data_IF_569025140035
#
_entry.id   IF_569025140035
#
_cell.length_a   1.000
_cell.length_b   1.000
_cell.length_c   1.000
_cell.angle_alpha   90.00
_cell.angle_beta   90.00
_cell.angle_gamma   90.00
#
_symmetry.space_group_name_H-M   'P 1'
#
loop_
_entity.id
_entity.type
_entity.pdbx_description
1 polymer ?
#
# COMPACT_ATOMS: atom_id res chain seq x y z
N UNK A 1 -10.32 -25.39 -5.58
CA UNK A 1 -9.93 -25.00 -6.86
C UNK A 1 -10.35 -26.05 -7.74
N UNK A 2 -10.94 -25.78 -8.80
CA UNK A 2 -11.17 -25.71 -10.30
C UNK A 2 -10.30 -24.79 -11.50
N UNK A 3 -9.84 -24.11 -11.13
CA UNK A 3 -8.40 -23.26 -11.97
C UNK A 3 -7.68 -24.04 -12.61
N UNK A 4 -7.13 -23.29 -14.14
CA UNK A 4 -6.09 -24.30 -14.76
C UNK A 4 -5.34 -23.26 -14.98
N UNK A 5 -4.05 -23.64 -15.66
CA UNK A 5 -3.45 -22.78 -16.12
C UNK A 5 -3.98 -22.40 -17.78
N UNK A 6 -4.43 -23.14 -18.24
CA UNK A 6 -5.29 -22.55 -19.99
C UNK A 6 -6.47 -21.64 -19.59
N UNK A 7 -6.82 -21.62 -18.16
CA UNK A 7 -8.06 -20.26 -17.92
C UNK A 7 -7.38 -18.80 -17.63
N UNK A 8 -5.99 -19.17 -17.81
CA UNK A 8 -4.98 -17.70 -17.82
C UNK A 8 -4.79 -17.25 -18.97
N UNK A 9 -5.32 -17.81 -20.43
CA UNK A 9 -4.76 -17.89 -21.57
C UNK A 9 -4.92 -16.35 -22.03
N UNK A 10 -3.61 -15.62 -23.06
CA UNK A 10 -3.45 -14.18 -23.32
C UNK A 10 -3.80 -13.19 -22.20
N UNK A 11 -3.59 -13.45 -20.76
CA UNK A 11 -3.71 -12.76 -19.96
C UNK A 11 -2.11 -11.89 -19.82
N UNK A 12 -1.44 -11.38 -20.19
CA UNK A 12 -0.38 -10.98 -20.12
C UNK A 12 0.57 -9.72 -18.98
N UNK A 13 -0.70 -9.36 -18.03
CA UNK A 13 -0.96 -8.32 -16.93
C UNK A 13 -1.24 -8.29 -15.81
N UNK A 14 -0.80 -8.01 -14.86
CA UNK A 14 -0.67 -8.23 -13.45
C UNK A 14 -2.55 -8.65 -13.45
N UNK A 15 -3.51 -7.12 -13.67
CA UNK A 15 -4.74 -7.38 -13.44
C UNK A 15 -5.44 -8.33 -14.64
N UNK A 16 -4.96 -8.24 -15.82
CA UNK A 16 -5.78 -9.30 -16.05
C UNK A 16 -5.40 -11.08 -15.81
N UNK A 17 -5.00 -11.30 -15.39
CA UNK A 17 -4.50 -12.53 -14.85
C UNK A 17 -5.39 -12.71 -13.54
N UNK A 18 -5.32 -11.57 -12.85
CA UNK A 18 -5.93 -11.80 -11.26
C UNK A 18 -7.71 -11.72 -11.99
N UNK A 19 -7.73 -10.81 -12.91
CA UNK A 19 -9.09 -11.11 -13.33
C UNK A 19 -9.75 -12.40 -13.68
N UNK A 20 -8.64 -13.12 -14.57
CA UNK A 20 -8.78 -14.40 -15.06
C UNK A 20 -8.71 -15.23 -14.10
N UNK A 21 -8.66 -15.31 -12.76
CA UNK A 21 -8.13 -16.19 -11.88
C UNK A 21 -9.29 -15.98 -11.26
N UNK A 22 -10.25 -14.67 -11.11
CA UNK A 22 -11.09 -14.13 -10.17
C UNK A 22 -12.55 -15.09 -10.57
N UNK A 23 -12.28 -14.99 -11.89
CA UNK A 23 -13.54 -15.68 -13.28
C UNK A 23 -13.92 -17.08 -12.89
N UNK A 24 -12.33 -17.56 -12.97
CA UNK A 24 -12.11 -18.99 -12.93
C UNK A 24 -12.77 -19.67 -11.27
N UNK A 25 -12.58 -18.67 -10.09
CA UNK A 25 -12.59 -19.01 -8.98
C UNK A 25 -13.68 -17.92 -8.38
N UNK A 26 -14.91 -17.76 -8.75
CA UNK A 26 -16.13 -16.66 -8.38
C UNK A 26 -15.96 -16.55 -6.77
N UNK A 27 -15.65 -17.82 -6.05
CA UNK A 27 -16.00 -17.72 -4.55
C UNK A 27 -14.91 -17.87 -3.68
N UNK A 28 -13.64 -17.25 -4.52
CA UNK A 28 -12.10 -16.99 -3.90
C UNK A 28 -12.52 -16.76 -2.53
N UNK A 29 -11.75 -17.46 -1.34
CA UNK A 29 -12.25 -16.70 -0.05
C UNK A 29 -11.26 -15.97 -0.10
N UNK A 30 -11.06 -15.22 1.20
CA UNK A 30 -10.07 -14.50 1.51
C UNK A 30 -10.06 -14.78 3.30
N UNK A 31 -8.89 -15.06 3.69
CA UNK A 31 -7.23 -14.78 3.01
C UNK A 31 -7.52 -16.08 1.93
N UNK A 32 -6.78 -15.50 0.90
CA UNK A 32 -6.39 -16.43 -0.56
C UNK A 32 -5.41 -17.57 -0.28
N UNK A 33 -6.32 -18.69 -0.62
CA UNK A 33 -5.43 -19.92 0.27
C UNK A 33 -4.19 -20.14 -0.75
N UNK A 34 -3.06 -19.51 -1.23
CA UNK A 34 -2.41 -19.47 -2.32
C UNK A 34 -1.64 -20.52 -2.69
N UNK A 35 -1.01 -20.84 -1.62
CA UNK A 35 -0.80 -22.39 -1.80
C UNK A 35 -0.76 -23.46 -2.61
N UNK A 36 -2.46 -23.32 -2.62
CA UNK A 36 -3.95 -23.99 -3.00
C UNK A 36 -3.36 -23.79 -4.65
N UNK A 37 -3.72 -22.37 -5.06
CA UNK A 37 -3.41 -21.54 -5.97
C UNK A 37 -2.60 -21.98 -7.36
N UNK A 38 -1.37 -21.73 -6.33
CA UNK A 38 0.07 -22.20 -7.04
C UNK A 38 0.04 -23.57 -6.79
N UNK A 39 -0.49 -24.65 -6.68
CA UNK A 39 -0.33 -25.92 -6.43
C UNK A 39 -1.24 -26.42 -8.06
N UNK A 40 -2.63 -25.61 -7.94
CA UNK A 40 -2.91 -25.42 -9.41
C UNK A 40 -2.80 -24.69 -10.89
N UNK A 41 -1.90 -23.93 -10.25
CA UNK A 41 -1.17 -23.33 -11.44
C UNK A 41 0.35 -23.74 -11.62
N UNK A 42 0.52 -25.24 -11.60
CA UNK A 42 1.73 -25.74 -11.96
C UNK A 42 2.94 -25.11 -11.31
N UNK A 43 2.55 -25.20 -9.92
CA UNK A 43 3.77 -24.85 -8.69
C UNK A 43 3.88 -26.09 -8.43
N UNK A 44 4.91 -26.74 -8.12
CA UNK A 44 5.11 -27.80 -7.72
C UNK A 44 5.44 -28.11 -6.48
N UNK A 45 6.51 -27.10 -5.86
CA UNK A 45 6.97 -26.99 -4.81
C UNK A 45 6.83 -25.41 -4.25
N UNK A 46 6.67 -25.30 -2.84
CA UNK A 46 7.07 -24.33 -2.32
C UNK A 46 8.43 -24.74 -1.03
N UNK A 47 8.97 -24.06 -0.64
CA UNK A 47 10.23 -24.61 0.05
C UNK A 47 10.35 -23.00 0.96
N UNK A 48 11.06 -23.54 2.38
CA UNK A 48 11.92 -22.43 2.83
C UNK A 48 13.74 -22.12 2.70
N UNK A 49 13.78 -21.00 2.38
CA UNK A 49 14.78 -20.73 1.83
C UNK A 49 15.50 -20.47 3.65
N UNK A 50 16.88 -20.50 4.16
CA UNK A 50 17.34 -20.07 5.50
C UNK A 50 18.48 -19.20 4.56
N UNK A 51 18.12 -18.02 4.26
CA UNK A 51 18.94 -17.17 3.96
C UNK A 51 18.63 -15.79 4.15
N UNK A 52 19.94 -14.60 4.41
CA UNK A 52 19.73 -13.88 3.98
C UNK A 52 19.66 -12.53 2.99
N UNK A 53 20.30 -13.36 2.19
CA UNK A 53 20.23 -12.64 0.70
C UNK A 53 19.38 -12.61 -0.36
N UNK A 54 18.25 -13.05 -0.07
CA UNK A 54 17.11 -12.95 -0.87
C UNK A 54 15.27 -13.41 -0.02
N UNK A 55 14.69 -12.25 -0.11
CA UNK A 55 13.24 -12.40 -0.07
C UNK A 55 12.86 -13.59 -0.62
N UNK A 56 12.88 -14.04 -1.94
CA UNK A 56 11.86 -14.99 -2.81
C UNK A 56 13.21 -15.51 -3.62
N UNK A 57 12.23 -16.82 -4.52
CA UNK A 57 13.17 -16.93 -5.97
C UNK A 57 12.01 -17.84 -6.46
N UNK A 58 11.95 -18.29 -7.63
CA UNK A 58 11.62 -18.63 -8.79
C UNK A 58 12.79 -19.79 -9.20
N UNK A 59 12.35 -20.86 -9.24
CA UNK A 59 13.01 -21.49 -10.36
C UNK A 59 11.80 -22.58 -11.25
N UNK A 60 12.16 -22.43 -12.44
CA UNK A 60 10.97 -23.17 -13.77
C UNK A 60 12.06 -23.07 -15.17
N UNK A 61 12.27 -24.12 -15.55
CA UNK A 61 12.71 -24.37 -17.23
C UNK A 61 11.68 -23.06 -17.89
N UNK A 62 13.11 -23.06 -18.85
CA UNK A 62 12.49 -22.30 -20.06
C UNK A 62 11.02 -21.96 -20.82
N UNK A 63 10.51 -23.40 -20.84
CA UNK A 63 8.66 -23.76 -20.99
C UNK A 63 8.32 -23.25 -19.90
N UNK A 64 8.38 -23.08 -18.93
CA UNK A 64 7.54 -22.65 -17.55
C UNK A 64 6.46 -24.10 -17.63
N UNK A 65 6.95 -25.29 -17.64
CA UNK A 65 6.15 -26.20 -17.88
C UNK A 65 6.02 -26.61 -15.74
N UNK A 66 6.70 -26.95 -15.23
CA UNK A 66 6.34 -26.51 -13.39
C UNK A 66 7.66 -25.38 -13.30
N UNK A 67 7.17 -25.34 -11.69
CA UNK A 67 7.71 -24.16 -11.06
C UNK A 67 7.93 -24.73 -9.58
N UNK A 68 9.04 -24.11 -8.57
CA UNK A 68 9.50 -24.07 -7.43
C UNK A 68 9.46 -22.83 -6.75
N UNK A 69 9.15 -22.77 -6.18
CA UNK A 69 8.72 -21.34 -5.10
C UNK A 69 9.81 -21.61 -3.89
N UNK A 70 10.98 -20.57 -3.98
CA UNK A 70 11.67 -20.51 -2.67
C UNK A 70 11.14 -19.19 -1.88
N UNK A 71 10.73 -19.32 -0.99
CA UNK A 71 10.53 -18.16 0.55
C UNK A 71 11.55 -18.26 1.41
N UNK A 72 12.08 -17.04 1.60
CA UNK A 72 12.53 -16.98 2.83
C UNK A 72 11.96 -17.92 4.22
N UNK A 73 12.10 -18.05 5.34
CA UNK A 73 11.92 -18.73 6.20
C UNK A 73 11.52 -17.41 6.85
N UNK A 74 10.36 -17.33 7.50
CA UNK A 74 9.69 -15.75 8.21
C UNK A 74 8.16 -16.25 8.75
N UNK A 75 7.86 -15.50 9.32
CA UNK A 75 6.67 -15.29 9.74
C UNK A 75 5.22 -15.01 8.54
N UNK A 76 4.19 -15.75 8.86
CA UNK A 76 2.88 -14.86 7.86
C UNK A 76 2.91 -13.25 8.32
N UNK A 77 2.81 -12.29 7.87
CA UNK A 77 2.28 -12.39 6.62
C UNK A 77 2.95 -12.35 5.37
N UNK A 78 4.44 -12.28 5.63
CA UNK A 78 5.60 -11.92 4.69
C UNK A 78 5.63 -12.45 4.07
N UNK A 79 5.60 -14.16 4.10
CA UNK A 79 5.82 -15.48 3.26
C UNK A 79 4.44 -15.56 2.18
N UNK A 80 2.99 -15.60 2.61
CA UNK A 80 2.00 -14.86 1.45
C UNK A 80 2.70 -14.37 0.47
N UNK A 81 2.91 -12.85 1.16
CA UNK A 81 3.45 -11.87 -0.56
C UNK A 81 3.73 -12.08 -1.14
N UNK A 82 5.43 -13.22 -0.59
CA UNK A 82 6.41 -14.13 -1.35
C UNK A 82 6.15 -14.69 -2.46
N UNK A 83 5.10 -15.89 -1.86
CA UNK A 83 4.40 -16.90 -2.75
C UNK A 83 3.89 -16.18 -3.86
N UNK A 84 3.10 -15.66 -3.72
CA UNK A 84 1.75 -14.48 -4.56
C UNK A 84 2.99 -13.84 -5.75
N UNK A 85 4.05 -13.09 -4.76
CA UNK A 85 5.13 -12.44 -5.62
C UNK A 85 5.49 -13.19 -6.75
N UNK A 86 6.27 -14.47 -6.46
CA UNK A 86 6.86 -15.51 -7.33
C UNK A 86 6.04 -16.04 -7.88
N UNK A 87 4.76 -16.72 -7.37
CA UNK A 87 3.31 -16.74 -8.45
C UNK A 87 3.45 -15.97 -9.96
N UNK A 88 3.09 -14.56 -9.23
CA UNK A 88 3.33 -13.50 -10.92
C UNK A 88 4.73 -13.94 -11.64
N UNK A 89 5.88 -13.69 -11.17
CA UNK A 89 6.96 -13.68 -11.76
C UNK A 89 6.53 -15.45 -12.66
N UNK A 90 6.06 -16.59 -12.44
CA UNK A 90 5.58 -17.81 -12.90
C UNK A 90 4.85 -17.66 -13.64
N UNK A 91 3.95 -16.79 -13.47
CA UNK A 91 2.58 -16.44 -14.87
C UNK A 91 2.82 -15.89 -15.92
N UNK A 92 3.77 -14.83 -15.67
CA UNK A 92 4.05 -13.82 -16.70
C UNK A 92 5.29 -13.95 -17.86
N UNK A 93 4.63 -14.71 -19.18
CA UNK A 93 5.11 -15.20 -20.34
C UNK A 93 6.90 -14.07 -20.69
N UNK A 94 6.17 -12.49 -20.38
CA UNK A 94 7.73 -11.70 -20.46
C UNK A 94 8.38 -11.50 -19.08
N UNK A 95 8.69 -12.21 -18.23
CA UNK A 95 9.20 -12.09 -17.41
C UNK A 95 10.37 -13.02 -17.19
N UNK A 96 11.18 -12.56 -18.12
CA UNK A 96 12.66 -13.29 -18.35
C UNK A 96 13.29 -13.63 -16.98
N UNK A 97 14.21 -14.68 -16.23
CA UNK A 97 14.75 -14.57 -15.44
C UNK A 97 16.34 -13.98 -15.85
N UNK A 98 17.12 -13.17 -15.05
CA UNK A 98 18.26 -12.73 -15.08
C UNK A 98 19.35 -13.95 -14.95
N UNK A 99 18.95 -14.42 -14.16
CA UNK A 99 20.26 -15.60 -14.36
C UNK A 99 19.62 -17.55 -15.11
N UNK A 100 20.48 -18.08 -15.84
CA UNK A 100 19.90 -19.35 -16.12
C UNK A 100 18.14 -19.97 -15.01
N UNK A 101 17.21 -20.24 -15.77
CA UNK A 101 16.07 -20.65 -14.88
C UNK A 101 15.62 -20.47 -13.26
N UNK A 102 16.30 -18.88 -12.98
CA UNK A 102 15.96 -18.55 -11.54
C UNK A 102 15.86 -17.02 -11.25
N UNK A 103 14.57 -16.90 -10.57
CA UNK A 103 15.09 -15.44 -10.29
C UNK A 103 15.36 -15.48 -9.08
N UNK A 104 15.70 -14.32 -8.37
CA UNK A 104 15.85 -14.33 -7.26
C UNK A 104 15.55 -12.60 -6.85
N UNK A 105 14.27 -12.36 -6.02
CA UNK A 105 13.87 -11.19 -5.68
C UNK A 105 14.70 -10.83 -4.20
N UNK A 106 14.95 -9.65 -4.35
CA UNK A 106 15.84 -9.19 -2.72
C UNK A 106 14.35 -8.40 -2.05
N UNK A 107 14.70 -8.43 -0.46
CA UNK A 107 13.58 -7.74 0.29
C UNK A 107 13.48 -5.94 -0.11
N UNK A 108 14.23 -5.46 -1.03
CA UNK A 108 14.05 -4.13 -1.84
C UNK A 108 13.20 -4.66 -2.75
N UNK A 109 13.18 -5.29 -3.57
CA UNK A 109 12.36 -5.26 -4.61
C UNK A 109 10.99 -5.87 -3.99
N UNK A 110 10.80 -6.46 -3.22
CA UNK A 110 9.53 -6.50 -3.05
C UNK A 110 8.53 -5.24 -2.16
N UNK A 111 9.59 -4.40 -1.77
CA UNK A 111 8.61 -2.82 -1.49
C UNK A 111 8.67 -2.23 -2.79
N UNK A 112 8.82 -2.57 -4.18
CA UNK A 112 9.50 -1.27 -5.50
C UNK A 112 7.85 -1.03 -5.51
N UNK A 113 7.63 0.11 -5.99
CA UNK A 113 6.11 0.68 -6.49
C UNK A 113 6.92 1.62 -7.87
N UNK A 114 7.34 1.75 -8.16
CA UNK A 114 7.86 2.29 -9.57
C UNK A 114 8.94 1.34 -10.26
N UNK A 115 9.54 1.53 -11.61
CA UNK A 115 10.80 0.86 -12.32
C UNK A 115 11.25 2.07 -13.17
N UNK A 116 12.49 2.14 -12.91
CA UNK A 116 13.30 2.91 -13.55
C UNK A 116 13.09 3.29 -15.15
N UNK A 117 13.22 4.03 -15.75
CA UNK A 117 13.20 3.79 -17.33
C UNK A 117 14.22 3.12 -17.66
N UNK A 118 14.14 2.23 -18.48
CA UNK A 118 14.93 1.85 -19.24
C UNK A 118 15.25 0.52 -18.58
N UNK A 119 15.38 0.20 -17.29
CA UNK A 119 14.99 -1.16 -16.65
C UNK A 119 14.17 -2.12 -16.70
N UNK A 120 14.47 -3.31 -17.40
CA UNK A 120 13.32 -4.53 -17.70
C UNK A 120 13.17 -4.99 -16.43
N UNK A 121 14.38 -5.38 -15.68
CA UNK A 121 14.12 -5.95 -14.44
C UNK A 121 12.90 -5.37 -13.61
N UNK A 122 13.32 -4.31 -13.31
CA UNK A 122 12.75 -3.62 -12.19
C UNK A 122 11.43 -3.26 -12.33
N UNK A 123 10.75 -3.67 -13.87
CA UNK A 123 9.25 -3.24 -14.63
C UNK A 123 9.02 -4.89 -14.43
N UNK A 124 9.47 -6.10 -14.24
CA UNK A 124 9.10 -7.55 -13.71
C UNK A 124 8.60 -7.40 -12.18
N UNK A 125 10.09 -6.91 -11.38
CA UNK A 125 9.49 -6.40 -9.90
C UNK A 125 8.09 -6.09 -9.80
N UNK A 126 7.90 -4.94 -10.49
CA UNK A 126 7.18 -4.12 -10.20
C UNK A 126 5.56 -4.38 -10.32
N UNK A 127 5.26 -5.52 -11.41
CA UNK A 127 4.72 -6.22 -11.91
C UNK A 127 4.18 -7.07 -11.19
N UNK A 128 5.37 -7.93 -10.60
CA UNK A 128 4.97 -8.97 -9.72
C UNK A 128 4.36 -8.60 -8.50
N UNK A 129 4.86 -7.39 -7.61
CA UNK A 129 4.20 -6.93 -6.38
C UNK A 129 2.71 -6.42 -7.00
N UNK A 130 2.70 -5.68 -7.62
CA UNK A 130 1.06 -5.61 -8.53
C UNK A 130 0.27 -6.67 -8.43
N UNK A 131 0.40 -7.76 -9.26
CA UNK A 131 0.29 -8.57 -9.38
C UNK A 131 -0.65 -9.66 -7.54
N UNK A 132 0.80 -9.30 -7.24
CA UNK A 132 0.92 -10.25 -5.45
C UNK A 132 -0.31 -9.32 -4.18
N UNK A 133 0.05 -7.98 -4.76
CA UNK A 133 -1.24 -7.20 -4.45
C UNK A 133 -2.57 -7.21 -4.70
N UNK A 134 -2.65 -7.64 -5.73
CA UNK A 134 -4.01 -7.50 -6.43
C UNK A 134 -4.90 -8.65 -5.89
N UNK A 135 -4.14 -9.90 -5.74
CA UNK A 135 -4.54 -11.62 -5.62
C UNK A 135 -4.84 -11.43 -4.27
N UNK A 136 -3.68 -11.26 -3.59
CA UNK A 136 -4.31 -11.34 -2.21
C UNK A 136 -5.20 -10.05 -1.85
N UNK A 137 -5.04 -9.22 -1.99
CA UNK A 137 -6.46 -8.20 -1.76
C UNK A 137 -7.33 -7.90 -3.13
N UNK A 138 -8.23 -9.09 -3.29
CA UNK A 138 -9.12 -8.50 -4.85
C UNK A 138 -10.22 -7.63 -4.77
N UNK A 139 -9.74 -6.09 -5.39
CA UNK A 139 -9.81 -4.82 -5.14
C UNK A 139 -11.72 -5.11 -4.92
N UNK A 140 -12.99 -5.80 -5.38
CA UNK A 140 -13.80 -6.02 -5.45
C UNK A 140 -14.38 -6.24 -4.05
N UNK A 141 -13.11 -7.42 -3.44
CA UNK A 141 -13.35 -7.45 -1.81
C UNK A 141 -13.09 -7.12 -1.04
N UNK A 142 -12.41 -6.20 -1.22
CA UNK A 142 -11.80 -4.88 -0.75
C UNK A 142 -12.74 -3.88 -0.33
N UNK A 143 -12.87 -3.70 -1.52
CA UNK A 143 -14.54 -2.43 -2.14
C UNK A 143 -15.52 -2.90 -0.63
N UNK A 144 -15.93 -4.09 -0.93
CA UNK A 144 -16.58 -4.48 -0.22
C UNK A 144 -16.21 -4.31 1.45
N UNK A 145 -15.21 -5.20 2.11
CA UNK A 145 -15.03 -4.43 3.21
C UNK A 145 -14.84 -3.59 3.57
N UNK A 146 -14.14 -2.54 2.71
CA UNK A 146 -14.55 -0.97 2.98
C UNK A 146 -15.62 -0.17 2.81
N UNK A 147 -16.95 -0.60 3.00
CA UNK A 147 -18.14 -0.02 2.46
C UNK A 147 -18.32 0.15 4.11
N UNK A 148 -18.12 -0.14 5.09
CA UNK A 148 -18.58 0.43 6.47
C UNK A 148 -17.17 1.36 7.18
N UNK A 149 -16.72 1.52 6.11
CA UNK A 149 -14.94 2.63 6.59
C UNK A 149 -15.31 4.20 6.15
N UNK A 150 -16.18 4.69 6.10
CA UNK A 150 -16.76 5.79 6.10
C UNK A 150 -15.61 7.04 5.86
N UNK A 151 -15.40 6.90 7.23
CA UNK A 151 -13.96 8.06 7.65
C UNK A 151 -12.67 7.32 7.69
N UNK A 152 -11.36 8.14 7.70
CA UNK A 152 -10.30 7.47 7.50
C UNK A 152 -9.79 7.20 9.06
N UNK A 153 -9.37 5.72 9.13
CA UNK A 153 -8.96 5.28 10.68
C UNK A 153 -7.75 4.26 10.25
N UNK A 154 -6.73 4.20 10.89
CA UNK A 154 -5.26 3.29 10.80
C UNK A 154 -6.01 1.99 11.62
N UNK A 155 -6.92 1.74 11.76
CA UNK A 155 -7.77 0.83 12.35
C UNK A 155 -8.08 -0.20 11.73
N UNK A 156 -8.84 0.45 10.66
CA UNK A 156 -9.65 -0.12 9.33
C UNK A 156 -8.20 -0.86 8.53
N UNK A 157 -6.99 -0.50 9.01
CA UNK A 157 -6.31 -0.79 7.80
C UNK A 157 -5.18 -1.96 8.47
N UNK A 158 -5.36 -1.75 10.29
CA UNK A 158 -5.20 -3.04 11.12
C UNK A 158 -6.13 -4.24 10.76
N UNK A 159 -7.48 -4.39 10.15
CA UNK A 159 -8.36 -4.47 10.06
C UNK A 159 -8.34 -5.64 8.86
N UNK A 160 -7.94 -4.81 8.21
CA UNK A 160 -7.78 -5.27 6.63
C UNK A 160 -6.74 -6.05 6.80
N UNK A 161 -5.47 -6.00 7.28
CA UNK A 161 -4.15 -6.97 7.15
C UNK A 161 -4.57 -7.68 7.69
N UNK A 162 -5.41 -7.50 8.69
CA UNK A 162 -5.56 -9.23 9.62
C UNK A 162 -6.46 -10.12 8.69
N UNK A 163 -7.65 -9.55 8.30
CA UNK A 163 -9.01 -10.10 7.66
C UNK A 163 -8.26 -10.77 6.01
N UNK A 164 -7.77 -10.23 5.29
CA UNK A 164 -6.90 -10.21 4.60
C UNK A 164 -5.45 -11.29 4.46
N UNK A 165 -4.63 -11.46 5.71
CA UNK A 165 -3.43 -11.73 6.14
C UNK A 165 -2.27 -11.78 5.28
N UNK A 166 -2.49 -10.24 5.04
CA UNK A 166 -1.57 -9.61 4.54
C UNK A 166 -0.52 -8.88 5.61
N UNK A 167 0.43 -7.84 5.16
CA UNK A 167 1.34 -7.20 5.91
C UNK A 167 0.43 -5.74 6.14
N UNK A 168 0.97 -4.93 7.06
CA UNK A 168 0.32 -3.59 7.55
C UNK A 168 0.30 -2.66 6.14
N UNK A 169 2.01 -2.51 5.48
CA UNK A 169 2.14 -1.99 4.81
C UNK A 169 1.27 -2.47 3.71
N UNK A 170 1.21 -3.60 2.91
CA UNK A 170 0.25 -3.98 1.70
C UNK A 170 -1.29 -3.55 1.56
N UNK A 171 -1.50 -3.56 3.51
CA UNK A 171 -3.25 -3.11 3.58
C UNK A 171 -3.20 -1.29 3.49
N UNK A 172 -1.98 -0.78 3.70
CA UNK A 172 -2.40 0.59 4.12
C UNK A 172 -1.77 1.06 2.25
N UNK A 173 -1.35 0.26 1.65
CA UNK A 173 -1.13 0.91 0.49
C UNK A 173 -2.65 0.17 -0.31
N UNK A 174 -3.20 -0.55 -0.40
CA UNK A 174 -4.50 -0.55 -0.70
C UNK A 174 -5.35 0.38 -0.20
N UNK A 175 -5.71 0.11 0.73
CA UNK A 175 -6.44 1.27 1.80
C UNK A 175 -6.41 2.76 1.11
N UNK A 176 -5.41 3.33 1.04
CA UNK A 176 -5.14 4.79 0.41
C UNK A 176 -5.38 5.06 -0.82
N UNK A 177 -5.17 3.48 -2.01
CA UNK A 177 -5.79 3.42 -3.41
C UNK A 177 -7.32 3.10 -4.00
N UNK A 178 -8.07 2.90 -2.81
CA UNK A 178 -9.43 2.33 -2.87
C UNK A 178 -10.13 3.29 -1.73
N UNK A 179 -9.79 4.16 -1.18
CA UNK A 179 -10.42 5.17 -0.28
C UNK A 179 -11.06 6.09 -1.19
N UNK A 180 -12.10 6.44 -0.86
CA UNK A 180 -12.68 7.84 -1.52
C UNK A 180 -12.35 9.11 -1.30
N UNK A 181 -11.80 9.41 0.22
CA UNK A 181 -11.28 10.40 1.15
C UNK A 181 -9.82 10.96 0.33
N UNK A 182 -9.40 12.40 0.37
CA UNK A 182 -8.10 12.61 0.14
C UNK A 182 -6.78 11.98 1.45
N UNK A 183 -6.62 11.05 1.32
CA UNK A 183 -5.79 10.51 2.35
C UNK A 183 -3.83 9.76 1.94
N UNK A 184 -3.27 10.49 3.01
CA UNK A 184 -1.61 9.82 2.28
C UNK A 184 -1.63 8.81 3.68
N UNK A 185 -0.65 7.73 3.79
CA UNK A 185 0.02 7.16 4.76
C UNK A 185 1.14 6.89 4.50
N UNK A 186 2.48 7.70 5.77
CA UNK A 186 3.62 7.72 5.92
C UNK A 186 4.02 6.95 6.80
N UNK A 187 4.82 5.81 6.12
CA UNK A 187 5.78 4.80 7.18
C UNK A 187 7.42 5.46 7.53
N UNK A 188 6.86 5.29 9.05
CA UNK A 188 8.61 5.92 9.31
C UNK A 188 9.30 4.73 9.90
N UNK A 189 10.76 4.91 10.20
CA UNK A 189 11.38 3.66 10.62
C UNK A 189 12.83 4.54 11.05
N UNK A 190 13.18 4.01 13.06
CA UNK A 190 13.82 4.83 13.65
C UNK A 190 13.91 6.58 13.10
N UNK A 191 12.79 6.81 13.31
CA UNK A 191 12.20 8.69 13.22
C UNK A 191 12.67 8.48 11.85
N UNK A 192 13.07 8.15 10.83
CA UNK A 192 13.19 8.59 9.22
C UNK A 192 11.91 8.50 8.26
N UNK A 193 11.62 8.92 7.52
CA UNK A 193 10.83 8.62 6.52
C UNK A 193 11.19 7.07 5.52
N UNK A 194 10.50 6.37 5.78
CA UNK A 194 10.79 5.08 4.30
C UNK A 194 9.70 4.99 3.34
N UNK A 195 8.29 5.30 3.78
CA UNK A 195 7.77 5.27 2.60
C UNK A 195 6.33 5.88 2.50
N UNK A 196 6.04 6.52 1.27
CA UNK A 196 5.06 7.13 1.49
C UNK A 196 3.84 7.00 0.20
N UNK A 197 3.06 6.29 0.55
CA UNK A 197 1.66 5.75 -0.38
C UNK A 197 0.49 7.18 -0.17
N UNK A 198 -0.13 7.84 -1.08
CA UNK A 198 -1.00 8.62 -1.17
C UNK A 198 -2.17 8.20 -2.43
N UNK A 199 -3.26 8.99 -2.16
CA UNK A 199 -3.81 8.76 -3.16
C UNK A 199 -3.81 9.50 -4.24
N UNK A 200 -4.17 9.75 -5.34
CA UNK A 200 -4.01 10.67 -6.27
C UNK A 200 -4.33 11.77 -6.20
N UNK A 201 -5.85 12.49 -5.68
CA UNK A 201 -5.98 13.80 -5.09
C UNK A 201 -5.31 13.83 -4.23
N UNK A 202 -4.32 13.24 -3.11
CA UNK A 202 -3.99 14.01 -2.03
C UNK A 202 -2.04 14.91 -2.58
N UNK A 203 -2.01 15.64 -2.38
CA UNK A 203 -0.53 16.66 -2.80
C UNK A 203 0.29 15.61 -2.60
N UNK A 204 1.43 15.93 -3.23
CA UNK A 204 2.58 15.80 -3.10
C UNK A 204 3.45 15.55 -1.54
N UNK A 205 3.80 14.51 -1.10
CA UNK A 205 4.46 15.08 0.54
C UNK A 205 5.58 15.31 0.21
N UNK A 206 6.09 16.37 0.98
CA UNK A 206 7.53 17.24 1.02
C UNK A 206 8.60 16.59 1.76
N UNK A 207 8.28 15.79 2.41
CA UNK A 207 9.15 14.89 3.41
C UNK A 207 9.37 13.53 2.16
N UNK A 208 11.10 13.75 2.02
CA UNK A 208 11.20 12.96 0.60
C UNK A 208 11.83 11.74 1.42
N UNK A 209 11.71 10.30 0.94
CA UNK A 209 12.36 8.87 1.94
C UNK A 209 13.84 9.18 2.24
N UNK A 210 13.78 8.72 3.69
CA UNK A 210 15.48 8.87 3.85
C UNK A 210 15.57 10.18 4.87
N UNK A 211 14.37 10.94 4.88
CA UNK A 211 14.27 12.13 5.39
C UNK A 211 14.02 11.84 6.91
N UNK A 212 14.46 12.75 7.80
CA UNK A 212 13.65 12.61 9.55
C UNK A 212 12.13 13.30 9.24
N UNK A 213 11.40 12.51 10.28
CA UNK A 213 9.73 12.98 10.84
C UNK A 213 9.90 14.35 11.12
N UNK A 214 9.01 15.13 10.26
CA UNK A 214 8.51 16.33 10.89
C UNK A 214 8.56 16.29 12.90
N UNK A 215 9.79 17.92 13.16
CA UNK A 215 9.11 17.38 14.78
C UNK A 215 7.95 17.45 15.18
N UNK A 216 7.44 18.39 14.69
CA UNK A 216 5.43 18.47 15.60
C UNK A 216 4.99 17.45 14.94
N UNK A 217 5.26 16.41 14.44
CA UNK A 217 4.23 15.45 13.78
C UNK A 217 3.57 14.80 15.28
N UNK A 218 2.64 14.39 15.16
CA UNK A 218 2.16 13.57 16.23
C UNK A 218 3.11 12.12 16.79
N UNK A 219 4.01 11.72 15.59
CA UNK A 219 4.76 10.60 15.83
C UNK A 219 5.65 11.02 16.91
N UNK A 220 6.21 11.73 17.39
CA UNK A 220 7.27 12.22 18.51
C UNK A 220 6.03 12.50 19.98
N UNK A 221 4.92 12.53 19.64
CA UNK A 221 4.46 12.58 21.06
C UNK A 221 4.30 11.20 22.12
N UNK A 222 4.75 11.67 23.33
CA UNK A 222 5.04 10.81 24.21
C UNK A 222 3.80 10.06 24.82
N UNK A 223 2.58 10.31 24.48
CA UNK A 223 1.48 10.41 24.90
C UNK A 223 0.94 8.31 24.90
N UNK A 224 1.48 8.46 23.21
CA UNK A 224 1.42 7.19 21.98
C UNK A 224 1.83 6.02 22.61
N UNK A 225 0.69 4.92 22.67
CA UNK A 225 1.18 3.78 23.14
C UNK A 225 1.45 2.77 21.91
N UNK A 226 2.58 1.67 22.37
CA UNK A 226 3.07 1.02 20.73
C UNK A 226 1.56 0.19 20.12
N UNK A 227 1.29 0.05 19.47
CA UNK A 227 0.27 -0.73 18.83
C UNK A 227 -0.80 -0.52 18.75
N UNK A 228 -1.65 0.80 19.14
CA UNK A 228 -2.35 1.04 19.36
C UNK A 228 -2.76 2.28 18.62
N UNK A 229 -2.85 2.43 17.55
CA UNK A 229 -3.78 3.87 16.55
C UNK A 229 -4.45 5.13 17.68
N UNK A 230 -3.44 6.38 17.73
CA UNK A 230 -3.79 7.58 18.47
C UNK A 230 -5.10 7.74 17.80
N UNK A 231 -5.57 9.06 18.77
CA UNK A 231 -6.70 9.70 18.61
C UNK A 231 -6.50 10.50 16.91
N UNK A 232 -7.37 10.54 16.07
CA UNK A 232 -7.28 11.12 15.01
C UNK A 232 -7.07 13.16 15.73
N UNK A 233 -5.92 13.90 15.49
CA UNK A 233 -5.78 14.99 15.30
C UNK A 233 -4.85 16.01 14.60
N UNK A 234 -5.86 17.08 14.37
CA UNK A 234 -5.50 18.52 13.62
C UNK A 234 -3.88 18.59 13.39
N UNK A 235 -3.04 18.93 12.89
CA UNK A 235 -1.72 19.43 12.34
C UNK A 235 -1.91 20.06 11.52
N UNK A 236 -0.97 20.62 11.49
CA UNK A 236 -0.28 21.98 10.27
C UNK A 236 0.46 21.26 9.32
N UNK A 237 -0.80 21.84 8.26
CA UNK A 237 -0.79 21.24 7.01
C UNK A 237 0.66 21.44 5.90
N UNK A 238 1.67 22.57 6.49
CA UNK A 238 3.27 22.62 5.76
C UNK A 238 4.04 21.96 6.62
N UNK A 239 3.49 21.03 7.85
CA UNK A 239 4.85 19.60 8.12
C UNK A 239 4.93 18.70 6.74
N UNK A 240 3.40 18.58 6.24
CA UNK A 240 4.00 17.07 5.14
C UNK A 240 3.45 17.66 3.65
N UNK A 241 2.83 19.13 3.25
CA UNK A 241 2.36 19.13 2.20
C UNK A 241 3.41 20.48 1.68
N UNK A 242 3.33 21.07 0.48
CA UNK A 242 3.10 22.54 0.52
C UNK A 242 1.81 22.87 0.08
N UNK A 243 2.39 23.89 0.92
CA UNK A 243 1.06 25.58 0.89
C UNK A 243 1.32 26.63 0.29
N UNK A 244 0.73 26.53 -0.77
CA UNK A 244 1.54 27.91 -1.65
C UNK A 244 0.58 28.91 -0.98
N UNK A 245 1.29 30.20 -0.85
CA UNK A 245 1.08 31.10 0.31
C UNK A 245 -0.76 31.53 -0.37
N UNK A 246 -0.85 31.77 -1.31
CA UNK A 246 -2.07 32.00 -2.33
C UNK A 246 -3.70 31.24 -1.68
N UNK A 247 -3.79 30.36 -1.38
CA UNK A 247 -4.85 29.34 -0.82
C UNK A 247 -4.88 29.38 0.58
N UNK A 248 -6.26 28.60 0.39
CA UNK A 248 -6.86 28.44 1.92
C UNK A 248 -5.98 26.94 1.97
N UNK A 249 -5.10 27.52 3.34
CA UNK A 249 -4.86 26.30 4.05
C UNK A 249 -6.00 24.88 4.06
N UNK A 250 -5.41 24.07 3.68
CA UNK A 250 -6.84 22.61 4.15
C UNK A 250 -6.10 22.47 5.19
N UNK A 251 -7.11 21.79 6.17
CA UNK A 251 -6.86 21.27 7.40
C UNK A 251 -7.07 19.74 6.97
N UNK A 252 -5.40 19.51 7.74
CA UNK A 252 -4.58 18.44 7.96
C UNK A 252 -4.99 17.68 9.15
N UNK A 253 -4.95 16.29 9.27
CA UNK A 253 -5.27 15.46 10.23
C UNK A 253 -4.48 14.72 10.05
N UNK A 254 -3.80 14.17 11.55
CA UNK A 254 -2.98 12.82 11.49
C UNK A 254 -3.11 11.69 12.38
N UNK A 255 -3.04 10.73 12.24
CA UNK A 255 -3.24 9.26 13.36
C UNK A 255 -2.17 9.10 13.16
N UNK A 256 -1.61 8.45 14.34
CA UNK A 256 -0.17 7.47 14.53
C UNK A 256 -0.25 6.17 14.96
N UNK A 257 0.30 5.10 14.50
CA UNK A 257 0.23 3.96 14.74
C UNK A 257 1.64 3.43 14.87
N UNK A 258 2.19 3.38 16.11
CA UNK A 258 3.83 3.31 16.53
C UNK A 258 3.62 1.49 16.53
N UNK A 259 4.42 1.34 15.89
CA UNK A 259 5.20 -0.28 15.92
C UNK A 259 6.35 -0.78 16.63
N UNK A 260 6.38 -2.04 16.58
CA UNK A 260 7.95 -2.36 17.56
C UNK A 260 9.07 -2.36 16.63
N UNK A 261 10.22 -1.96 17.19
CA UNK A 261 11.56 -1.76 16.55
C UNK A 261 11.90 -0.58 15.85
N UNK A 262 11.10 0.37 16.52
CA UNK A 262 10.98 1.88 15.90
C UNK A 262 10.10 2.43 14.59
N UNK A 263 9.21 1.84 14.40
CA UNK A 263 8.65 1.68 13.01
C UNK A 263 7.09 2.63 13.17
N UNK A 264 6.19 3.12 12.44
CA UNK A 264 5.26 4.11 12.66
C UNK A 264 4.48 4.02 11.30
N UNK A 265 3.41 4.05 11.52
CA UNK A 265 2.61 4.10 10.14
C UNK A 265 1.81 5.72 10.50
N UNK A 266 1.74 6.94 9.74
CA UNK A 266 1.35 8.22 10.14
C UNK A 266 0.33 8.23 8.94
N UNK A 267 -1.14 7.95 9.06
CA UNK A 267 -2.38 8.75 8.39
C UNK A 267 -2.36 9.97 8.49
N UNK A 268 -2.22 10.49 7.55
CA UNK A 268 -2.58 12.06 6.88
C UNK A 268 -4.06 11.92 6.02
N UNK A 269 -4.61 12.78 6.85
CA UNK A 269 -6.05 12.93 5.86
C UNK A 269 -5.97 14.59 5.26
N UNK A 270 -6.53 14.87 4.04
CA UNK A 270 -7.19 16.47 4.06
C UNK A 270 -8.24 16.46 4.04
N UNK A 271 -9.07 17.01 4.59
CA UNK A 271 -10.12 18.07 4.67
C UNK A 271 -10.46 19.51 3.56
N UNK A 272 -11.55 19.20 2.90
CA UNK A 272 -11.57 20.49 2.24
C UNK A 272 -12.16 21.45 3.43
N UNK A 273 -11.36 22.79 2.91
CA UNK A 273 -11.72 23.67 3.75
C UNK A 273 -13.12 23.99 2.97
N UNK A 274 -13.72 23.97 4.24
CA UNK A 274 -15.73 24.10 3.60
C UNK A 274 -15.58 25.29 2.97
N UNK A 275 -16.05 25.72 1.63
CA UNK A 275 -16.72 26.95 1.03
C UNK A 275 -17.63 27.55 2.20
N UNK A 276 -17.08 28.63 3.07
CA UNK A 276 -17.43 29.56 3.78
C UNK A 276 -18.53 29.99 2.64
N UNK A 277 -20.14 29.85 3.02
CA UNK A 277 -21.54 30.29 2.27
C UNK A 277 -21.34 31.76 2.08
N UNK A 278 -21.53 32.23 1.04
CA UNK A 278 -21.80 33.80 0.96
C UNK A 278 -22.49 34.35 1.81
N UNK A 279 -22.92 33.86 2.27
CA UNK A 279 -23.09 34.48 3.89
C UNK A 279 -22.27 34.45 4.79
N UNK A 280 -21.82 33.85 5.56
CA UNK A 280 -20.13 33.95 6.11
C UNK A 280 -19.55 34.88 5.77
N UNK A 281 -18.89 34.82 4.56
CA UNK A 281 -18.10 35.59 3.44
C UNK A 281 -18.63 37.43 4.33
N UNK A 282 -20.20 37.47 3.88
CA UNK A 282 -20.41 38.61 3.86
C UNK A 282 -20.66 38.74 5.30
N UNK A 283 -21.02 38.45 6.18
CA UNK A 283 -20.96 38.60 7.65
C UNK A 283 -19.56 38.69 8.57
N UNK A 284 -18.29 38.29 7.76
CA UNK A 284 -16.83 38.43 8.38
C UNK A 284 -16.69 39.69 7.50
N UNK A 285 -16.57 39.93 6.41
CA UNK A 285 -16.78 41.67 6.01
C UNK A 285 -17.24 42.56 6.43
N UNK A 286 -18.95 42.46 6.75
CA UNK A 286 -19.62 43.45 7.56
C UNK A 286 -19.46 43.34 9.22
N UNK A 287 -18.35 42.30 9.94
CA UNK A 287 -17.60 42.63 11.19
C UNK A 287 -16.24 43.59 11.03
N UNK A 288 -15.25 43.35 9.68
CA UNK A 288 -14.11 43.83 9.73
C UNK A 288 -14.49 45.59 9.16
N UNK A 289 -15.38 45.90 8.91
CA UNK A 289 -16.12 46.96 8.76
C UNK A 289 -16.93 48.09 10.07
N UNK A 290 -17.67 47.40 10.46
CA UNK A 290 -18.01 47.50 11.48
C UNK A 290 -16.96 48.21 12.95
N UNK A 291 -15.81 47.92 13.00
CA UNK A 291 -14.99 47.63 13.57
C UNK A 291 -13.25 48.46 13.89
N UNK A 292 -13.32 48.66 12.38
CA UNK A 292 -12.51 50.09 11.58
C UNK A 292 -13.39 51.47 11.47
N UNK A 293 -14.45 51.81 11.90
CA UNK A 293 -15.20 52.98 11.41
C UNK A 293 -15.28 53.85 13.02
N UNK A 294 -14.65 53.56 13.69
CA UNK A 294 -14.46 54.11 15.49
C UNK A 294 -13.26 54.53 15.60
N UNK A 295 -12.53 54.95 14.85
CA UNK A 295 -11.10 56.03 15.55
C UNK A 295 -10.76 56.76 14.11
N UNK A 296 -11.99 57.95 14.39
CA UNK A 296 -10.96 59.39 14.65
C UNK A 296 -10.05 59.86 15.61
#
# INVERSE_FOLDING_TARGET
MQIKRKDLADAGSPEALVKRILQAEPNLPVPVPIQELCARLGIVKIEDLDTDAFEGGLVTDTKRSDGTILARRGGEPRRRFTIAHELGHFLMAHHIPDQPDRFSCKTSDMLRMTAKEGDPRQRREVEANRFASLLLMPPHLLRGAMTAFREPDLQHVLALARDFAVGKETAARAYVQYHSERIAIVVAGHGRVQRCYRSLSFPAIVCAVGSPVPERSLVHSRSHQPSIPSDIAACSADLWIDVKRDLHVPSLYEQVYLQQGGFAMILLRLKAVPEESAEERRLEEGWRHRFHSGRR
#
